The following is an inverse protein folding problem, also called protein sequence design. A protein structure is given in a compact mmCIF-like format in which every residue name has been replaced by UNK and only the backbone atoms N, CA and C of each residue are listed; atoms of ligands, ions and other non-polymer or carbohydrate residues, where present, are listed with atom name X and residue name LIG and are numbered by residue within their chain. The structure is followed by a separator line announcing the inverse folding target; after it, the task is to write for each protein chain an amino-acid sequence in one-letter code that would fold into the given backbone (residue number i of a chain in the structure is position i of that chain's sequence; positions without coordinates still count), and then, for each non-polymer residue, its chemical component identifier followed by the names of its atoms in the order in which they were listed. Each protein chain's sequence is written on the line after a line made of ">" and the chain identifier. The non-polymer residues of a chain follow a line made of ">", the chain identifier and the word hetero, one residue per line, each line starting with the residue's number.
data_IF_218086374474
#
_entry.id   IF_218086374474
#
_cell.length_a   1.000
_cell.length_b   1.000
_cell.length_c   1.000
_cell.angle_alpha   90.00
_cell.angle_beta   90.00
_cell.angle_gamma   90.00
#
_symmetry.space_group_name_H-M   'P 1'
#
loop_
_entity.id
_entity.type
_entity.pdbx_description
1 polymer ?
#
# COMPACT_ATOMS: atom_id res chain seq x y z
N UNK A 1 -17.80 -2.85 29.77
CA UNK A 1 -18.77 -3.45 30.13
C UNK A 1 -18.87 -5.17 29.64
N UNK A 2 -20.04 -5.84 30.14
CA UNK A 2 -20.52 -6.82 29.25
C UNK A 2 -22.45 -6.86 29.17
N UNK A 3 -22.21 -6.57 27.39
CA UNK A 3 -23.59 -6.43 27.07
C UNK A 3 -24.50 -7.61 27.49
N UNK A 4 -25.42 -7.94 27.47
CA UNK A 4 -26.74 -9.01 27.86
C UNK A 4 -26.45 -10.13 27.10
N UNK A 5 -25.52 -10.82 26.13
CA UNK A 5 -25.15 -11.69 25.07
C UNK A 5 -23.56 -12.78 25.72
N UNK A 6 -23.07 -11.48 27.27
CA UNK A 6 -21.73 -12.24 27.78
C UNK A 6 -20.74 -12.18 27.08
N UNK A 7 -20.27 -11.03 25.86
CA UNK A 7 -19.06 -10.74 25.06
C UNK A 7 -18.86 -9.28 26.01
N UNK A 8 -17.80 -8.76 25.80
CA UNK A 8 -17.45 -7.91 25.69
C UNK A 8 -17.93 -6.59 24.89
N UNK A 9 -18.22 -5.55 25.39
CA UNK A 9 -19.08 -4.54 24.41
C UNK A 9 -18.58 -4.02 22.77
N UNK A 10 -16.96 -4.71 22.92
CA UNK A 10 -16.10 -4.08 21.71
C UNK A 10 -16.15 -5.40 21.18
N UNK A 11 -17.28 -6.06 20.95
CA UNK A 11 -17.10 -7.45 20.06
C UNK A 11 -18.61 -7.71 19.83
N UNK A 12 -19.39 -6.42 20.10
CA UNK A 12 -20.88 -6.30 19.03
C UNK A 12 -20.75 -6.06 18.14
N UNK A 13 -21.46 -6.65 17.10
CA UNK A 13 -21.97 -6.16 15.96
C UNK A 13 -22.38 -4.62 15.60
N UNK A 14 -23.17 -4.15 16.76
CA UNK A 14 -23.51 -2.15 17.14
C UNK A 14 -22.00 -1.49 16.98
N UNK A 15 -20.60 -2.00 18.11
CA UNK A 15 -19.65 -1.57 18.38
C UNK A 15 -18.70 -1.57 16.96
N UNK A 16 -18.34 -2.63 16.09
CA UNK A 16 -18.19 -2.99 14.99
C UNK A 16 -18.56 -1.94 13.81
N UNK A 17 -19.59 -1.86 13.94
CA UNK A 17 -20.33 -1.10 12.70
C UNK A 17 -19.86 0.38 13.30
N UNK A 18 -20.10 0.82 14.51
CA UNK A 18 -19.84 2.17 15.01
C UNK A 18 -17.89 2.64 14.71
N UNK A 19 -17.55 1.54 14.99
CA UNK A 19 -16.00 1.58 14.59
C UNK A 19 -15.33 1.77 13.16
N UNK A 20 -16.44 1.05 12.22
CA UNK A 20 -16.12 1.16 10.98
C UNK A 20 -16.40 2.21 10.51
N UNK A 21 -17.42 2.88 11.12
CA UNK A 21 -17.73 3.93 10.33
C UNK A 21 -16.57 5.36 11.08
N UNK A 22 -16.64 5.30 12.22
CA UNK A 22 -15.78 6.30 12.47
C UNK A 22 -14.51 5.92 12.08
N UNK A 23 -13.60 4.97 11.29
CA UNK A 23 -12.27 4.59 10.84
C UNK A 23 -12.51 5.78 9.45
N UNK A 24 -13.65 4.88 8.56
CA UNK A 24 -14.11 5.57 7.48
C UNK A 24 -14.09 6.67 7.56
N UNK A 25 -14.77 7.86 8.25
CA UNK A 25 -14.97 9.17 8.31
C UNK A 25 -13.47 9.67 8.49
N UNK A 26 -13.02 9.06 9.70
CA UNK A 26 -11.55 9.64 9.92
C UNK A 26 -10.50 9.83 8.34
N UNK A 27 -10.91 8.81 8.16
CA UNK A 27 -9.79 8.32 6.40
C UNK A 27 -10.51 9.63 5.51
N UNK A 28 -11.25 9.45 4.96
CA UNK A 28 -12.12 10.66 4.49
C UNK A 28 -11.30 11.82 4.47
N UNK A 29 -11.58 12.38 5.55
CA UNK A 29 -11.06 13.86 5.92
C UNK A 29 -9.37 13.58 6.40
N UNK A 30 -9.07 12.66 6.52
CA UNK A 30 -7.37 13.08 6.73
C UNK A 30 -6.41 12.02 6.03
N UNK A 31 -6.77 10.91 5.09
CA UNK A 31 -5.83 10.30 4.38
C UNK A 31 -4.77 11.07 3.75
N UNK A 32 -3.58 11.00 4.02
CA UNK A 32 -2.25 11.22 2.84
C UNK A 32 -2.86 11.11 1.63
N UNK A 33 -2.41 12.15 1.19
CA UNK A 33 -2.30 12.30 -0.48
C UNK A 33 -1.37 10.97 -0.72
N UNK A 34 -1.30 9.78 -1.53
CA UNK A 34 -0.47 9.13 -1.78
C UNK A 34 -0.44 8.92 -3.34
N UNK A 35 0.33 8.41 -4.42
CA UNK A 35 0.33 8.31 -5.86
C UNK A 35 -0.13 6.92 -5.93
N UNK A 36 -0.15 5.78 -5.58
CA UNK A 36 -0.62 4.42 -5.29
C UNK A 36 -2.30 4.60 -5.00
N UNK A 37 -2.60 5.89 -4.29
CA UNK A 37 -4.15 5.90 -3.88
C UNK A 37 -4.89 6.29 -4.79
N UNK A 38 -4.42 6.73 -5.93
CA UNK A 38 -4.92 7.64 -7.04
C UNK A 38 -4.87 6.24 -8.63
N UNK A 39 -4.70 4.84 -7.84
CA UNK A 39 -4.56 3.97 -8.99
C UNK A 39 -5.57 3.03 -8.82
N UNK A 40 -6.40 2.31 -9.50
CA UNK A 40 -7.10 1.09 -9.27
C UNK A 40 -6.51 0.29 -10.12
N UNK A 41 -5.08 -0.11 -10.94
CA UNK A 41 -3.96 -0.95 -11.91
C UNK A 41 -4.21 -1.49 -10.57
N UNK A 42 -3.85 -3.05 -10.40
CA UNK A 42 -3.53 -4.14 -9.83
C UNK A 42 -1.59 -3.85 -9.94
N UNK A 43 -1.30 -3.62 -10.85
CA UNK A 43 0.07 -3.58 -11.01
C UNK A 43 0.88 -2.36 -10.53
N UNK A 44 0.08 -1.35 -10.28
CA UNK A 44 0.66 -0.19 -10.21
C UNK A 44 0.82 -0.13 -8.07
N UNK A 45 -0.81 -0.89 -7.96
CA UNK A 45 -0.98 -0.76 -6.37
C UNK A 45 -0.04 -2.03 -6.15
N UNK A 46 -0.09 -3.57 -6.50
CA UNK A 46 1.34 -4.67 -6.23
C UNK A 46 2.76 -3.74 -5.98
N UNK A 47 3.10 -3.11 -7.38
CA UNK A 47 4.70 -2.84 -6.86
C UNK A 47 4.40 -1.64 -5.56
N UNK A 48 3.38 -0.76 -5.57
CA UNK A 48 3.85 0.06 -4.19
C UNK A 48 3.89 -0.59 -3.25
N UNK A 49 3.44 -1.66 -2.68
CA UNK A 49 3.38 -2.76 -1.63
C UNK A 49 4.43 -3.31 -1.53
N UNK A 50 4.62 -3.75 -2.68
CA UNK A 50 6.49 -4.43 -2.46
C UNK A 50 7.22 -3.26 -1.95
N UNK A 51 7.10 -2.10 -2.29
CA UNK A 51 8.06 -1.02 -2.61
C UNK A 51 8.21 -0.92 -0.50
N UNK A 52 6.96 -0.74 -0.26
CA UNK A 52 6.37 0.05 0.90
C UNK A 52 7.14 -1.51 2.03
N UNK A 53 6.79 -2.76 2.32
CA UNK A 53 7.75 -3.64 3.25
C UNK A 53 9.19 -2.90 3.72
N UNK A 54 9.13 -2.94 4.24
CA UNK A 54 10.14 -2.32 5.63
C UNK A 54 10.57 -1.20 5.12
N UNK A 55 10.26 -0.42 4.27
CA UNK A 55 10.29 0.89 3.62
C UNK A 55 9.69 1.99 4.46
N UNK A 56 10.11 3.24 4.62
CA UNK A 56 9.34 4.25 4.75
C UNK A 56 8.51 5.04 3.35
N UNK A 57 7.14 5.59 3.75
CA UNK A 57 6.37 5.97 2.69
C UNK A 57 6.89 7.13 1.70
N UNK A 58 8.12 8.16 2.74
CA UNK A 58 8.38 9.30 1.95
C UNK A 58 10.13 8.76 1.19
N UNK A 59 10.46 7.64 1.74
CA UNK A 59 11.15 7.37 0.68
C UNK A 59 10.84 6.51 -0.53
N UNK A 60 9.72 5.44 -0.46
CA UNK A 60 9.09 5.05 -1.59
C UNK A 60 8.38 6.05 -2.86
N UNK A 61 8.05 7.28 -2.38
CA UNK A 61 7.27 8.11 -3.75
C UNK A 61 8.62 8.12 -4.65
N UNK A 62 9.51 8.79 -4.34
CA UNK A 62 10.59 8.80 -5.58
C UNK A 62 10.82 7.62 -6.72
N UNK A 63 11.36 6.39 -5.62
CA UNK A 63 11.09 5.56 -6.25
C UNK A 63 10.10 4.78 -7.20
N UNK A 64 8.74 4.62 -6.65
CA UNK A 64 7.60 4.28 -6.99
C UNK A 64 6.68 5.15 -8.52
N UNK A 65 7.20 6.22 -8.53
CA UNK A 65 7.40 7.23 -9.70
C UNK A 65 8.32 7.01 -11.05
N UNK A 66 9.38 6.38 -10.14
CA UNK A 66 10.78 6.43 -11.79
C UNK A 66 11.04 4.79 -11.99
N UNK A 67 10.12 4.05 -11.44
CA UNK A 67 9.55 2.91 -11.53
C UNK A 67 8.61 2.23 -12.92
N UNK A 68 7.55 3.00 -12.46
CA UNK A 68 6.50 3.13 -13.65
C UNK A 68 6.74 3.96 -14.70
N UNK A 69 7.36 4.46 -14.38
CA UNK A 69 7.84 5.54 -15.66
C UNK A 69 8.72 4.80 -16.25
N UNK A 70 9.38 4.06 -16.34
CA UNK A 70 10.83 2.86 -16.79
C UNK A 70 9.59 1.39 -17.05
N UNK A 71 8.80 1.40 -16.10
CA UNK A 71 7.79 -0.12 -16.54
C UNK A 71 6.42 0.00 -15.93
N UNK A 72 5.95 1.22 -17.31
CA UNK A 72 4.42 1.26 -17.07
C UNK A 72 3.41 0.20 -17.22
N UNK A 73 3.68 -0.80 -17.38
CA UNK A 73 2.96 -2.43 -17.32
C UNK A 73 4.03 -3.73 -16.61
N UNK A 74 3.25 -4.56 -16.81
CA UNK A 74 3.58 -5.70 -15.83
C UNK A 74 4.41 -6.23 -17.05
N UNK A 75 3.72 -6.04 -18.43
CA UNK A 75 4.95 -7.01 -19.39
C UNK A 75 5.84 -6.27 -19.90
N UNK A 76 5.98 -5.25 -19.74
CA UNK A 76 7.15 -3.76 -19.82
C UNK A 76 8.05 -4.64 -18.68
N UNK A 77 7.95 -4.78 -17.39
CA UNK A 77 8.92 -5.32 -16.22
C UNK A 77 9.37 -6.85 -16.77
N UNK A 78 8.32 -6.91 -16.97
CA UNK A 78 8.20 -8.92 -17.48
C UNK A 78 9.37 -9.22 -18.89
N UNK A 79 9.84 -8.31 -19.29
CA UNK A 79 10.51 -8.34 -20.58
C UNK A 79 11.64 -7.58 -19.89
N UNK A 80 11.90 -6.83 -19.20
CA UNK A 80 13.25 -6.33 -18.87
C UNK A 80 14.77 -6.83 -18.11
N UNK A 81 15.48 -6.19 -18.78
CA UNK A 81 16.79 -6.82 -18.38
C UNK A 81 16.79 -6.62 -16.97
N UNK A 82 17.28 -7.74 -15.73
CA UNK A 82 17.37 -7.81 -14.49
C UNK A 82 18.35 -6.57 -13.97
N UNK A 83 19.51 -6.08 -14.96
CA UNK A 83 20.28 -5.38 -14.33
C UNK A 83 19.35 -4.05 -14.07
N UNK A 84 18.24 -3.61 -15.48
CA UNK A 84 17.81 -2.43 -15.33
C UNK A 84 16.94 -2.38 -13.94
N UNK A 85 16.17 -3.61 -13.84
CA UNK A 85 15.22 -3.93 -12.73
C UNK A 85 16.24 -3.67 -11.69
N UNK A 86 17.11 -4.33 -11.36
CA UNK A 86 17.97 -3.54 -10.09
C UNK A 86 18.11 -2.11 -10.01
N UNK A 87 19.02 -2.05 -10.69
CA UNK A 87 19.51 -0.42 -10.57
C UNK A 87 18.54 0.65 -10.17
N UNK A 88 16.94 0.39 -10.78
CA UNK A 88 15.93 1.16 -10.49
C UNK A 88 15.45 0.87 -9.04
N UNK A 89 15.67 -0.52 -8.39
CA UNK A 89 15.11 -0.64 -7.45
C UNK A 89 16.51 -0.71 -6.35
N UNK A 90 17.78 0.31 -6.64
CA UNK A 90 19.21 0.02 -5.65
C UNK A 90 18.63 1.26 -5.15
N UNK A 91 19.03 1.02 -3.96
CA UNK A 91 18.75 1.66 -2.50
C UNK A 91 17.49 1.68 -1.55
N UNK A 92 16.18 1.06 -2.10
CA UNK A 92 15.43 0.42 -1.55
C UNK A 92 15.29 -0.55 -0.09
N UNK A 93 16.71 -1.19 -0.19
CA UNK A 93 17.14 -2.27 0.31
C UNK A 93 16.39 -3.38 0.39
N UNK A 94 17.02 -4.41 0.39
CA UNK A 94 16.71 -6.09 0.19
C UNK A 94 16.49 -6.37 -1.68
N UNK A 95 17.97 -6.90 -2.25
CA UNK A 95 17.10 -7.29 -3.15
C UNK A 95 16.57 -8.27 -3.37
N UNK A 96 16.70 -8.71 -2.99
CA UNK A 96 15.07 -10.34 -2.76
C UNK A 96 13.97 -10.10 -3.31
N UNK A 97 13.12 -8.32 -3.06
CA UNK A 97 11.88 -8.45 -3.38
C UNK A 97 11.82 -7.27 -4.64
N UNK A 98 12.81 -7.58 -5.67
CA UNK A 98 13.00 -7.13 -7.13
C UNK A 98 12.57 -8.23 -7.87
#
# INVERSE_FOLDING_TARGET
>A
MTTDSGLPDWLTDSWRRTLRRRCLNWYSDNARDLPWRHSSDPYEIWISEIMLQQTQVATVIPYYKRFLAAFPTCLELANADEQQVLGLWEGLGYYRRA
#
